data_IF_933282820085
#
_entry.id   IF_933282820085
#
_cell.length_a   1.000
_cell.length_b   1.000
_cell.length_c   1.000
_cell.angle_alpha   90.00
_cell.angle_beta   90.00
_cell.angle_gamma   90.00
#
_symmetry.space_group_name_H-M   'P 1'
#
loop_
_entity.id
_entity.type
_entity.pdbx_description
1 polymer ?
#
# COMPACT_ATOMS: atom_id res chain seq x y z
N UNK A 1 22.44 -14.09 -0.39
CA UNK A 1 22.08 -12.61 -1.11
C UNK A 1 23.52 -12.91 -2.04
N UNK A 2 24.64 -12.82 -1.85
CA UNK A 2 25.56 -12.87 -2.66
C UNK A 2 25.46 -13.40 -4.14
N UNK A 3 24.88 -14.57 -4.10
CA UNK A 3 24.51 -15.79 -4.89
C UNK A 3 23.75 -15.21 -5.86
N UNK A 4 22.53 -14.25 -5.43
CA UNK A 4 21.51 -13.72 -5.91
C UNK A 4 21.28 -12.73 -7.51
N UNK A 5 22.82 -12.24 -7.01
CA UNK A 5 23.26 -11.19 -8.12
C UNK A 5 24.54 -11.65 -9.32
N UNK A 6 25.28 -12.19 -8.70
CA UNK A 6 26.26 -12.63 -8.97
C UNK A 6 27.89 -12.39 -7.62
N UNK A 7 28.82 -12.80 -7.67
CA UNK A 7 29.78 -12.21 -7.17
C UNK A 7 30.53 -11.08 -6.97
N UNK A 8 30.33 -10.60 -7.89
CA UNK A 8 30.48 -9.03 -8.57
C UNK A 8 30.02 -8.01 -7.59
N UNK A 9 28.89 -8.30 -7.48
CA UNK A 9 27.60 -7.27 -6.90
C UNK A 9 27.77 -6.68 -4.74
N UNK A 10 28.24 -6.44 -4.83
CA UNK A 10 28.51 -5.57 -3.48
C UNK A 10 27.09 -5.28 -2.46
N UNK A 11 26.36 -6.07 -1.89
CA UNK A 11 24.93 -5.94 -1.26
C UNK A 11 25.47 -5.68 0.23
N UNK A 12 24.35 -4.40 0.92
CA UNK A 12 24.39 -3.64 2.17
C UNK A 12 22.92 -3.64 2.57
N UNK A 13 22.90 -3.62 3.91
CA UNK A 13 21.28 -3.63 4.70
C UNK A 13 20.64 -2.07 4.14
N UNK A 14 19.99 -1.94 4.02
CA UNK A 14 19.22 -0.55 3.78
C UNK A 14 18.80 -0.14 5.03
N UNK A 15 18.80 -0.71 6.18
CA UNK A 15 17.91 -0.71 7.23
C UNK A 15 16.23 -0.60 7.07
N UNK A 16 15.81 0.12 7.59
CA UNK A 16 14.17 -0.11 7.90
C UNK A 16 13.67 -1.27 8.79
N UNK A 17 11.99 -1.27 8.89
CA UNK A 17 11.48 -1.47 10.26
C UNK A 17 11.37 -3.27 9.96
N UNK A 18 11.97 -4.17 8.92
CA UNK A 18 11.56 -5.24 8.74
C UNK A 18 13.10 -6.05 8.68
N UNK A 19 13.77 -5.14 8.11
CA UNK A 19 15.17 -6.18 8.15
C UNK A 19 15.32 -6.16 6.69
N UNK A 20 14.66 -6.35 5.82
CA UNK A 20 14.67 -7.00 4.28
C UNK A 20 15.15 -6.22 3.04
N UNK A 21 15.27 -4.90 3.72
CA UNK A 21 15.73 -3.94 2.54
C UNK A 21 17.14 -3.63 2.69
N UNK A 22 18.02 -4.09 0.93
CA UNK A 22 19.05 -3.82 0.83
C UNK A 22 19.17 -3.22 -0.32
N UNK A 23 20.69 -2.61 -0.28
CA UNK A 23 21.49 -1.48 -1.11
C UNK A 23 22.29 -2.89 -2.49
N UNK A 24 22.27 -2.59 -3.19
CA UNK A 24 23.05 -3.48 -4.14
C UNK A 24 23.92 -2.60 -5.16
N UNK A 25 25.15 -2.66 -5.10
CA UNK A 25 26.68 -1.76 -6.41
C UNK A 25 27.36 -2.48 -7.23
N UNK A 26 27.28 -2.38 -8.36
CA UNK A 26 28.30 -3.46 -8.84
C UNK A 26 28.20 -2.15 -10.71
N UNK A 27 30.03 -2.16 -10.98
CA UNK A 27 30.26 -1.23 -12.11
C UNK A 27 29.69 0.57 -12.43
N UNK A 28 29.54 0.94 -10.90
CA UNK A 28 28.96 2.70 -11.13
C UNK A 28 27.03 1.97 -11.20
N UNK A 29 26.39 1.02 -11.04
CA UNK A 29 24.88 0.59 -11.36
C UNK A 29 24.53 0.44 -9.50
N UNK A 30 23.46 0.52 -9.61
CA UNK A 30 22.73 0.55 -7.79
C UNK A 30 20.97 0.51 -8.22
N UNK A 31 21.29 -0.60 -7.17
CA UNK A 31 20.29 -1.16 -7.29
C UNK A 31 19.61 -1.22 -5.24
N UNK A 32 18.01 -1.18 -5.58
CA UNK A 32 17.50 -1.36 -4.13
C UNK A 32 16.69 -2.61 -4.28
N UNK A 33 17.04 -3.53 -3.29
CA UNK A 33 16.60 -4.94 -3.60
C UNK A 33 15.37 -5.17 -1.72
N UNK A 34 14.41 -5.42 -1.89
CA UNK A 34 13.52 -6.15 -1.59
C UNK A 34 12.96 -7.41 -0.97
N UNK A 35 13.31 -7.73 0.06
CA UNK A 35 12.82 -9.79 0.22
C UNK A 35 10.88 -9.20 0.62
N UNK A 36 10.22 -10.25 -0.09
CA UNK A 36 8.74 -10.74 -0.06
C UNK A 36 7.82 -9.12 -0.07
N UNK A 37 8.05 -8.29 -0.92
CA UNK A 37 7.51 -7.08 -1.03
C UNK A 37 6.09 -7.56 -2.04
N UNK A 38 5.34 -6.02 -1.29
CA UNK A 38 3.65 -6.41 -1.29
C UNK A 38 3.05 -6.57 -3.08
N UNK A 39 2.39 -8.03 -3.27
CA UNK A 39 1.61 -8.26 -4.48
C UNK A 39 1.50 -6.63 -5.09
N UNK A 40 1.26 -5.14 -4.57
CA UNK A 40 0.77 -4.28 -5.39
C UNK A 40 2.22 -3.74 -6.19
N UNK A 41 3.45 -4.33 -5.80
CA UNK A 41 4.62 -3.45 -6.31
C UNK A 41 4.73 -3.31 -7.96
N UNK A 42 4.66 -4.46 -8.75
CA UNK A 42 4.74 -4.38 -10.25
C UNK A 42 3.46 -3.10 -10.38
N UNK A 43 2.00 -3.04 -10.39
CA UNK A 43 1.07 -2.26 -10.68
C UNK A 43 1.90 -0.49 -10.22
N UNK A 44 1.98 -0.45 -8.81
CA UNK A 44 2.92 0.77 -8.23
C UNK A 44 3.86 1.30 -9.07
N UNK A 45 4.99 0.78 -9.74
CA UNK A 45 5.83 1.37 -10.17
C UNK A 45 5.41 1.50 -11.31
N UNK A 46 4.22 0.53 -12.36
CA UNK A 46 3.92 1.00 -13.60
C UNK A 46 3.45 2.25 -13.81
N UNK A 47 2.41 2.55 -12.83
CA UNK A 47 1.70 3.36 -12.84
C UNK A 47 2.59 4.97 -12.01
N UNK A 48 4.19 4.64 -11.68
CA UNK A 48 4.86 5.78 -11.59
C UNK A 48 4.40 6.26 -9.99
N UNK A 49 4.28 5.55 -9.54
CA UNK A 49 4.06 5.69 -8.15
C UNK A 49 5.71 5.74 -6.98
N UNK A 50 6.08 4.67 -7.37
CA UNK A 50 7.24 3.57 -7.10
C UNK A 50 8.57 3.91 -8.00
N UNK A 51 9.57 3.74 -7.52
CA UNK A 51 10.96 3.36 -8.33
C UNK A 51 10.64 2.13 -9.14
N UNK A 52 10.82 2.02 -10.35
CA UNK A 52 10.88 1.37 -11.39
C UNK A 52 11.62 0.48 -10.79
N UNK A 53 10.97 -0.87 -11.21
CA UNK A 53 11.14 -2.45 -11.00
C UNK A 53 11.82 -2.70 -11.98
N UNK A 54 12.98 -3.47 -11.81
CA UNK A 54 13.83 -3.92 -12.58
C UNK A 54 13.66 -5.31 -12.85
N UNK A 55 13.51 -6.39 -11.68
CA UNK A 55 13.39 -7.70 -11.63
C UNK A 55 12.83 -8.23 -10.93
N UNK A 56 11.73 -9.49 -10.64
CA UNK A 56 11.48 -9.96 -9.71
C UNK A 56 12.04 -11.41 -9.81
N UNK A 57 12.73 -12.07 -8.91
CA UNK A 57 13.50 -12.94 -8.85
C UNK A 57 12.48 -13.78 -7.58
N UNK A 58 11.96 -15.09 -8.13
CA UNK A 58 11.56 -16.22 -6.81
C UNK A 58 12.92 -16.96 -6.47
N UNK A 59 13.02 -17.66 -4.79
CA UNK A 59 14.31 -18.11 -4.65
C UNK A 59 13.93 -19.81 -4.45
N UNK A 60 14.56 -20.28 -4.34
CA UNK A 60 14.36 -22.30 -3.89
C UNK A 60 13.77 -22.09 -2.62
N UNK A 61 13.96 -21.20 -1.75
CA UNK A 61 13.25 -21.46 -0.22
C UNK A 61 12.11 -20.47 -0.12
N UNK A 62 11.49 -20.55 -1.34
CA UNK A 62 10.30 -19.63 -1.67
C UNK A 62 10.06 -18.35 -1.24
N UNK A 63 11.18 -17.26 -0.88
CA UNK A 63 11.38 -16.12 -0.75
C UNK A 63 11.06 -15.40 -2.02
N UNK A 64 10.33 -13.70 -2.62
CA UNK A 64 10.13 -13.07 -3.55
C UNK A 64 11.44 -11.91 -3.40
N UNK A 65 12.59 -11.54 -4.25
CA UNK A 65 13.19 -10.50 -3.67
C UNK A 65 12.99 -9.42 -5.15
N UNK A 66 12.78 -8.68 -5.04
CA UNK A 66 12.28 -7.56 -6.03
C UNK A 66 13.83 -6.55 -6.13
N UNK A 67 13.78 -6.26 -7.71
CA UNK A 67 14.96 -5.12 -7.62
C UNK A 67 14.18 -3.77 -7.81
N UNK A 68 14.42 -2.71 -7.69
CA UNK A 68 14.41 -1.61 -8.31
C UNK A 68 15.25 -0.42 -8.44
N UNK A 69 14.93 0.67 -9.00
CA UNK A 69 16.21 1.42 -9.68
C UNK A 69 16.74 2.33 -7.89
N UNK A 70 17.68 2.04 -7.74
CA UNK A 70 18.14 3.09 -6.22
C UNK A 70 17.59 4.47 -6.80
N UNK A 71 17.04 4.91 -5.92
CA UNK A 71 17.13 6.40 -5.47
C UNK A 71 17.43 7.26 -4.74
N UNK A 72 17.90 8.53 -5.40
CA UNK A 72 18.35 9.22 -3.97
C UNK A 72 17.20 9.77 -3.27
N UNK A 73 16.94 9.85 -1.80
CA UNK A 73 15.71 10.28 -1.23
C UNK A 73 16.44 10.87 -0.37
N UNK A 74 15.11 11.58 0.75
CA UNK A 74 15.12 11.32 2.10
C UNK A 74 13.98 11.09 2.46
N UNK A 75 13.94 10.26 3.60
CA UNK A 75 12.91 10.38 4.79
C UNK A 75 11.93 11.66 5.05
N UNK A 76 10.72 11.74 5.02
CA UNK A 76 9.63 12.50 5.05
C UNK A 76 9.38 12.51 6.57
N UNK A 77 9.83 14.19 7.67
CA UNK A 77 9.24 13.87 8.56
C UNK A 77 8.06 14.60 9.19
N UNK A 78 7.44 13.87 10.55
CA UNK A 78 5.91 14.56 10.34
C UNK A 78 5.40 15.94 9.91
N UNK A 79 6.26 17.63 9.82
CA UNK A 79 6.22 18.28 9.51
C UNK A 79 6.53 18.51 8.04
N UNK A 80 6.86 17.50 6.82
CA UNK A 80 6.36 17.50 5.81
C UNK A 80 5.22 16.73 4.99
N UNK A 81 4.09 16.15 6.29
CA UNK A 81 3.09 15.27 6.03
C UNK A 81 2.29 16.32 5.49
N UNK A 82 2.20 17.31 5.95
CA UNK A 82 0.89 18.05 5.21
C UNK A 82 1.36 18.96 4.04
N UNK A 83 2.38 19.13 3.33
CA UNK A 83 3.01 18.71 2.19
C UNK A 83 2.21 18.93 0.88
N UNK A 84 1.65 19.81 0.16
CA UNK A 84 1.20 19.80 -1.03
C UNK A 84 1.70 18.24 -2.11
N UNK A 85 2.81 17.98 -2.14
CA UNK A 85 3.44 16.97 -2.56
C UNK A 85 2.81 15.37 -2.36
N UNK A 86 2.55 15.35 -0.73
CA UNK A 86 2.07 13.92 0.02
C UNK A 86 0.75 13.75 -0.18
N UNK A 87 -0.08 14.81 -0.40
CA UNK A 87 -1.60 15.31 -0.83
C UNK A 87 -1.53 14.55 -2.57
N UNK A 88 -0.75 15.17 -3.52
CA UNK A 88 -1.22 14.83 -4.45
C UNK A 88 -0.45 13.05 -4.79
N UNK A 89 0.53 13.03 -4.23
CA UNK A 89 0.89 11.35 -3.84
C UNK A 89 -0.31 10.09 -3.78
N UNK A 90 -1.02 10.97 -2.53
CA UNK A 90 -1.76 10.15 -2.15
C UNK A 90 -3.12 10.19 -2.55
N UNK A 91 -3.89 10.99 -3.46
CA UNK A 91 -4.69 11.65 -4.73
C UNK A 91 -4.31 10.41 -6.10
N UNK A 92 -2.94 10.47 -6.53
CA UNK A 92 -2.95 9.47 -7.17
C UNK A 92 -3.21 7.82 -6.88
N UNK A 93 -2.58 7.56 -5.85
CA UNK A 93 -3.02 6.35 -5.17
C UNK A 93 -4.21 6.11 -5.32
N UNK A 94 -5.22 6.67 -4.29
CA UNK A 94 -6.75 6.64 -4.01
C UNK A 94 -7.01 6.57 -5.52
N UNK A 95 -6.79 6.89 -6.49
CA UNK A 95 -7.93 7.75 -7.96
C UNK A 95 -7.13 6.76 -8.79
N UNK A 96 -6.53 5.22 -9.05
CA UNK A 96 -5.81 4.42 -10.12
C UNK A 96 -6.83 3.78 -9.89
N UNK A 97 -6.96 3.99 -11.38
CA UNK A 97 -7.63 2.78 -11.84
C UNK A 97 -7.04 1.08 -11.74
N UNK A 98 -5.72 1.35 -12.26
CA UNK A 98 -4.87 0.24 -11.97
C UNK A 98 -5.08 -0.56 -10.85
N UNK A 99 -5.00 0.04 -9.96
CA UNK A 99 -4.69 -0.20 -8.52
C UNK A 99 -6.30 -0.84 -7.87
N UNK A 100 -7.28 0.02 -8.53
CA UNK A 100 -8.46 -0.56 -7.77
C UNK A 100 -9.13 -1.97 -9.08
N UNK A 101 -8.67 -2.40 -10.34
CA UNK A 101 -8.67 -3.49 -11.02
C UNK A 101 -7.67 -4.25 -10.22
N UNK A 102 -6.73 -4.39 -10.03
CA UNK A 102 -6.10 -4.95 -9.21
C UNK A 102 -6.44 -5.32 -7.85
N UNK A 103 -6.90 -4.83 -6.93
CA UNK A 103 -7.94 -5.32 -5.85
C UNK A 103 -8.81 -5.87 -6.29
N UNK A 104 -9.75 -5.61 -7.16
CA UNK A 104 -10.79 -6.47 -7.62
C UNK A 104 -10.31 -8.19 -7.99
N UNK A 105 -8.67 -8.18 -9.01
CA UNK A 105 -8.37 -9.29 -8.84
C UNK A 105 -7.81 -10.18 -8.13
N UNK A 106 -7.68 -9.47 -7.02
CA UNK A 106 -6.94 -10.16 -5.91
C UNK A 106 -8.49 -10.84 -4.89
N UNK A 107 -9.28 -10.52 -5.33
CA UNK A 107 -10.94 -11.29 -5.06
C UNK A 107 -11.23 -9.93 -3.94
N UNK A 108 -10.82 -8.60 -3.85
CA UNK A 108 -11.45 -7.58 -3.18
C UNK A 108 -12.58 -7.23 -3.65
N UNK A 109 -13.47 -7.13 -2.83
CA UNK A 109 -15.02 -6.29 -3.01
C UNK A 109 -15.32 -5.14 -2.39
N UNK A 110 -15.89 -3.95 -3.29
CA UNK A 110 -16.37 -3.03 -2.60
C UNK A 110 -16.79 -3.41 -1.39
N UNK A 111 -16.65 -2.04 -0.06
CA UNK A 111 -17.83 -1.99 1.08
C UNK A 111 -18.99 -2.09 0.71
N UNK A 112 -19.94 -2.76 0.94
CA UNK A 112 -20.99 -2.55 0.61
C UNK A 112 -21.87 -1.37 1.92
N UNK A 113 -22.15 -0.21 1.98
CA UNK A 113 -23.04 0.54 2.94
C UNK A 113 -23.82 0.07 3.96
N UNK A 114 -25.32 -0.74 2.99
CA UNK A 114 -25.91 -1.46 4.16
C UNK A 114 -25.04 -2.36 4.90
N UNK A 115 -24.06 -2.76 4.80
CA UNK A 115 -23.09 -3.90 5.58
C UNK A 115 -22.55 -3.15 6.85
N UNK A 116 -21.65 -2.42 6.23
CA UNK A 116 -21.49 -1.43 6.49
C UNK A 116 -22.17 -0.60 7.98
N UNK A 117 -23.17 0.09 7.58
CA UNK A 117 -24.25 0.31 8.68
C UNK A 117 -25.23 -0.63 9.79
N UNK A 118 -25.31 -2.18 9.49
CA UNK A 118 -25.83 -2.70 10.03
C UNK A 118 -24.30 -3.28 10.99
N UNK A 119 -23.32 -3.39 10.75
CA UNK A 119 -21.85 -3.44 11.50
C UNK A 119 -22.10 -1.85 12.80
N UNK A 120 -22.13 -0.89 12.07
CA UNK A 120 -22.10 0.17 12.88
C UNK A 120 -23.33 0.14 13.55
N UNK A 121 -24.37 -0.27 13.69
CA UNK A 121 -25.33 -0.34 14.98
C UNK A 121 -25.19 -1.57 15.70
N UNK A 122 -24.66 -2.69 15.32
CA UNK A 122 -24.59 -3.67 16.11
C UNK A 122 -23.07 -3.20 17.21
N UNK A 123 -22.31 -2.74 16.62
CA UNK A 123 -21.08 -1.99 17.23
C UNK A 123 -21.51 -0.88 18.77
N UNK A 124 -22.44 -0.15 18.41
CA UNK A 124 -23.27 0.62 19.03
C UNK A 124 -24.25 0.34 20.08
N UNK A 125 -24.58 -0.95 19.39
CA UNK A 125 -25.95 -2.04 20.29
C UNK A 125 -25.00 -2.92 21.58
N UNK A 126 -23.44 -3.12 21.27
CA UNK A 126 -22.90 -3.40 21.84
C UNK A 126 -22.12 -2.93 23.04
N UNK A 127 -22.01 -1.45 22.71
CA UNK A 127 -21.46 -0.79 23.44
C UNK A 127 -22.42 0.11 24.75
N UNK A 128 -24.03 -0.42 24.21
CA UNK A 128 -25.13 0.06 24.79
C UNK A 128 -25.08 1.97 24.70
N UNK A 129 -24.80 2.52 23.64
CA UNK A 129 -24.60 3.83 23.83
C UNK A 129 -25.85 4.20 23.46
N UNK A 130 -26.18 4.63 24.13
CA UNK A 130 -27.80 5.91 23.59
C UNK A 130 -28.18 7.15 23.89
N UNK A 131 -26.62 7.74 23.45
CA UNK A 131 -26.49 8.85 22.93
C UNK A 131 -27.54 9.40 21.90
N UNK A 132 -28.49 10.42 21.87
CA UNK A 132 -29.29 11.46 20.92
C UNK A 132 -28.57 11.55 19.92
N UNK A 133 -27.60 11.87 19.95
CA UNK A 133 -26.87 12.42 18.60
C UNK A 133 -26.67 11.14 17.87
N UNK A 134 -26.20 10.12 18.63
CA UNK A 134 -25.43 8.45 17.86
C UNK A 134 -26.74 8.03 16.91
N UNK A 135 -28.00 8.15 17.67
CA UNK A 135 -29.24 7.35 17.00
C UNK A 135 -29.73 8.32 15.86
N UNK A 136 -29.84 9.89 16.04
CA UNK A 136 -29.69 10.96 14.99
C UNK A 136 -28.87 10.31 13.76
N UNK A 137 -27.58 10.23 14.10
CA UNK A 137 -26.52 9.90 13.29
C UNK A 137 -27.02 9.08 12.01
N UNK A 138 -27.20 7.37 13.16
CA UNK A 138 -27.64 6.14 12.46
C UNK A 138 -28.99 6.40 12.01
N UNK A 139 -29.88 6.88 12.22
CA UNK A 139 -30.82 7.56 11.42
C UNK A 139 -30.73 8.25 9.98
N UNK A 140 -30.04 8.93 10.23
CA UNK A 140 -29.59 9.90 9.16
C UNK A 140 -28.99 8.54 7.90
N UNK A 141 -27.83 8.10 8.19
CA UNK A 141 -27.21 6.97 7.28
C UNK A 141 -28.21 6.01 7.23
N UNK A 142 -29.68 5.80 7.29
CA UNK A 142 -30.60 4.93 6.63
C UNK A 142 -31.22 5.20 6.51
N UNK A 143 -31.69 6.66 6.43
CA UNK A 143 -32.64 7.78 5.23
C UNK A 143 -32.20 7.68 4.25
N UNK A 144 -30.61 7.93 4.19
CA UNK A 144 -29.78 8.17 3.07
C UNK A 144 -28.59 6.69 2.55
N UNK A 145 -29.14 6.10 2.63
CA UNK A 145 -28.70 5.10 2.49
C UNK A 145 -28.48 4.69 0.66
N UNK A 146 -29.39 4.78 0.05
CA UNK A 146 -29.81 4.46 -1.64
C UNK A 146 -29.43 5.79 -2.09
N UNK A 147 -28.83 6.93 -1.64
CA UNK A 147 -28.00 7.92 -2.20
C UNK A 147 -26.54 7.09 -2.27
N UNK A 148 -25.94 6.33 -1.77
CA UNK A 148 -24.74 6.05 -2.03
C UNK A 148 -24.68 4.61 -2.78
N UNK A 149 -23.93 5.61 -4.43
CA UNK A 149 -23.33 4.08 -5.24
C UNK A 149 -22.38 3.47 -4.67
N UNK A 150 -22.33 2.11 -4.96
CA UNK A 150 -21.29 1.60 -4.45
C UNK A 150 -20.93 0.30 -5.88
N UNK A 151 -19.46 -0.02 -6.02
CA UNK A 151 -19.59 -1.06 -6.90
C UNK A 151 -19.37 -0.38 -8.37
#
# INVERSE_FOLDING_TARGET
MGQLLGSDWEIFPAGGATGDAYYAKHNGQQLFLKRNSSPFLAVLSAEGIVPKLVWTKRMENGDVITAQHWMTGRELKPKDMSGRPVAELLRKIHTSKALLDMLKRLGKEPLNPGALLSQLKQAVFAVQQSSPLIQEGIKYLEEHLHEVHFG
#
